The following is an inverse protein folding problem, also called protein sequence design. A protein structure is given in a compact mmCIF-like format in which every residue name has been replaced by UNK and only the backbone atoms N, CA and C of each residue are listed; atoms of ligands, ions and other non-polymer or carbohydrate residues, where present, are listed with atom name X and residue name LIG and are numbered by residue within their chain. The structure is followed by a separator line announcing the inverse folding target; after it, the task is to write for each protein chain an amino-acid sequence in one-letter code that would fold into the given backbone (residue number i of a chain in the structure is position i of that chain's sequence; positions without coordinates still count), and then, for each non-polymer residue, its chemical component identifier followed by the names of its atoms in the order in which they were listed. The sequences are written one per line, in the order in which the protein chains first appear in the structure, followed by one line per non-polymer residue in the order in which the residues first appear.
data_IF_186172593099
#
_entry.id   IF_186172593099
#
_cell.length_a   1.000
_cell.length_b   1.000
_cell.length_c   1.000
_cell.angle_alpha   90.00
_cell.angle_beta   90.00
_cell.angle_gamma   90.00
#
_symmetry.space_group_name_H-M   'P 1'
#
loop_
_entity.id
_entity.type
_entity.pdbx_description
1 polymer ?
#
# COMPACT_ATOMS: atom_id res chain seq x y z
N UNK A 1 -22.63 -10.47 1.14
CA UNK A 1 -22.57 -9.30 1.57
C UNK A 1 -21.43 -9.61 2.21
N UNK A 2 -20.15 -9.93 1.10
CA UNK A 2 -18.68 -9.50 1.30
C UNK A 2 -17.45 -9.12 0.54
N UNK A 3 -18.33 -8.06 0.11
CA UNK A 3 -17.13 -7.44 -1.28
C UNK A 3 -16.67 -6.16 -0.34
N UNK A 4 -16.17 -6.27 0.54
CA UNK A 4 -15.75 -4.43 1.19
C UNK A 4 -14.69 -4.65 1.87
N UNK A 5 -14.40 -6.01 2.69
CA UNK A 5 -13.27 -6.27 3.13
C UNK A 5 -11.98 -6.12 3.07
N UNK A 6 -11.74 -6.95 1.68
CA UNK A 6 -10.57 -7.16 0.92
C UNK A 6 -10.41 -5.44 0.15
N UNK A 7 -11.02 -4.72 -0.19
CA UNK A 7 -11.19 -3.75 -0.68
C UNK A 7 -10.33 -2.60 0.26
N UNK A 8 -11.03 -2.68 1.70
CA UNK A 8 -10.06 -2.07 2.36
C UNK A 8 -8.43 -2.64 2.78
N UNK A 9 -8.81 -3.50 3.08
CA UNK A 9 -7.58 -4.13 2.62
C UNK A 9 -6.04 -3.59 2.36
N UNK A 10 -6.72 -3.80 0.78
CA UNK A 10 -6.05 -3.13 -0.05
C UNK A 10 -5.76 -1.93 -0.75
N UNK A 11 -6.38 -0.84 0.58
CA UNK A 11 -6.67 0.74 0.58
C UNK A 11 -5.45 0.50 1.61
N UNK A 12 -5.31 -0.07 2.75
CA UNK A 12 -4.28 -0.58 3.76
C UNK A 12 -2.92 -0.55 2.95
N UNK A 13 -3.02 -1.34 2.51
CA UNK A 13 -1.55 -1.64 1.59
C UNK A 13 -1.18 -0.71 0.59
N UNK A 14 -2.08 0.22 0.07
CA UNK A 14 -1.98 1.18 -1.03
C UNK A 14 -1.20 1.97 -0.28
N UNK A 15 -1.69 2.55 1.06
CA UNK A 15 -1.60 3.47 2.48
C UNK A 15 -0.18 3.54 2.71
N UNK A 16 0.26 2.18 2.97
CA UNK A 16 1.72 1.43 3.51
C UNK A 16 2.85 1.86 2.50
N UNK A 17 2.29 1.30 0.85
CA UNK A 17 3.41 1.70 0.13
C UNK A 17 3.77 3.06 0.00
N UNK A 18 3.36 3.66 0.10
CA UNK A 18 3.08 5.18 0.23
C UNK A 18 4.24 5.65 0.98
N UNK A 19 3.81 6.21 2.24
CA UNK A 19 4.71 5.99 3.36
C UNK A 19 5.93 5.22 3.77
N UNK A 20 6.09 4.18 2.98
CA UNK A 20 7.38 3.04 3.58
C UNK A 20 8.22 3.87 2.02
N UNK A 21 7.77 3.63 0.75
CA UNK A 21 8.24 4.25 -0.59
C UNK A 21 8.99 5.98 0.16
N UNK A 22 8.42 6.61 0.70
CA UNK A 22 8.69 8.20 0.67
C UNK A 22 9.69 8.01 2.75
N UNK A 23 9.49 7.44 3.49
CA UNK A 23 10.47 6.68 4.38
C UNK A 23 12.01 6.47 3.91
N UNK A 24 11.66 5.32 2.92
CA UNK A 24 12.64 4.66 2.35
C UNK A 24 13.65 5.33 1.59
N UNK A 25 13.09 6.82 0.73
CA UNK A 25 13.51 7.67 -0.01
C UNK A 25 14.58 8.52 0.58
N UNK A 26 13.65 9.34 1.79
CA UNK A 26 14.55 9.40 3.06
C UNK A 26 15.47 9.52 3.81
N UNK A 27 15.60 7.60 4.37
CA UNK A 27 16.19 7.50 5.16
C UNK A 27 16.94 6.44 4.73
N UNK A 28 16.97 5.77 3.36
CA UNK A 28 17.60 4.85 2.89
C UNK A 28 17.68 3.45 3.37
N UNK A 29 16.68 3.68 4.72
CA UNK A 29 17.09 2.39 5.49
C UNK A 29 16.70 0.91 4.86
N UNK A 30 17.62 -0.27 5.21
CA UNK A 30 17.66 -1.40 4.45
C UNK A 30 16.27 -1.73 5.18
N UNK A 31 15.41 -1.72 6.65
CA UNK A 31 14.84 -2.62 6.87
C UNK A 31 13.23 -1.73 6.07
N UNK A 32 13.44 -0.31 5.95
CA UNK A 32 11.81 -0.18 5.05
C UNK A 32 12.21 -1.01 3.67
N UNK A 33 13.28 -0.51 3.00
CA UNK A 33 13.41 -1.39 1.64
C UNK A 33 13.27 -2.80 1.86
N UNK A 34 13.17 -3.42 2.66
CA UNK A 34 12.89 -4.73 2.75
C UNK A 34 11.23 -5.04 3.12
N UNK A 35 10.46 -4.47 3.68
CA UNK A 35 9.00 -4.25 3.80
C UNK A 35 8.23 -4.03 2.93
N UNK A 36 8.96 -2.56 1.71
CA UNK A 36 8.83 -2.43 0.69
C UNK A 36 8.32 -3.54 -0.43
N UNK A 37 9.13 -4.05 -0.21
CA UNK A 37 9.61 -4.74 -1.33
C UNK A 37 8.34 -6.28 -0.73
N UNK A 38 8.38 -6.53 0.34
CA UNK A 38 7.56 -7.52 0.85
C UNK A 38 6.09 -7.15 0.53
N UNK A 39 5.93 -6.27 0.74
CA UNK A 39 4.60 -4.98 0.08
C UNK A 39 3.84 -4.84 -1.33
N UNK A 40 4.66 -4.83 -2.05
CA UNK A 40 5.29 -5.13 -3.54
C UNK A 40 4.77 -6.18 -4.54
N UNK A 41 5.32 -7.22 -3.39
CA UNK A 41 5.26 -8.87 -3.89
C UNK A 41 3.63 -8.98 -3.61
N UNK A 42 3.28 -8.67 -2.38
CA UNK A 42 1.71 -9.28 -1.71
C UNK A 42 1.18 -8.69 -2.58
N UNK A 43 0.89 -7.01 -3.38
CA UNK A 43 0.40 -6.96 -4.00
C UNK A 43 0.01 -7.16 -5.57
N UNK A 44 1.40 -7.57 -5.87
CA UNK A 44 2.04 -8.45 -6.86
C UNK A 44 1.06 -9.41 -7.18
N UNK A 45 1.00 -10.80 -6.63
CA UNK A 45 0.56 -12.07 -5.94
C UNK A 45 -1.16 -11.68 -5.83
N UNK A 46 -1.75 -10.95 -5.01
CA UNK A 46 -2.82 -10.54 -5.63
C UNK A 46 -3.23 -10.04 -6.79
N UNK A 47 -2.94 -9.19 -6.99
CA UNK A 47 -3.67 -8.84 -8.72
C UNK A 47 -3.15 -9.92 -10.12
N UNK A 48 -2.46 -11.06 -9.46
CA UNK A 48 -2.01 -12.10 -10.47
C UNK A 48 -3.36 -13.14 -9.65
N UNK A 49 -3.42 -13.48 -8.78
CA UNK A 49 -4.90 -13.95 -8.30
C UNK A 49 -6.31 -13.15 -9.08
N UNK A 50 -6.31 -12.18 -8.41
CA UNK A 50 -7.23 -11.80 -9.04
C UNK A 50 -7.93 -11.25 -10.62
N UNK A 51 -6.43 -11.65 -11.54
CA UNK A 51 -6.91 -12.14 -12.80
C UNK A 51 -6.81 -13.07 -12.72
N UNK A 52 -6.36 -14.23 -12.46
CA UNK A 52 -6.85 -16.06 -13.50
C UNK A 52 -8.48 -16.41 -12.32
N UNK A 53 -8.93 -15.50 -11.24
CA UNK A 53 -10.43 -15.69 -10.80
C UNK A 53 -11.23 -14.82 -11.10
N UNK A 54 -11.88 -14.72 -12.56
CA UNK A 54 -12.79 -13.70 -12.72
C UNK A 54 -14.23 -14.08 -12.19
N UNK A 55 -13.98 -13.75 -10.93
CA UNK A 55 -15.44 -14.20 -10.07
C UNK A 55 -15.70 -13.18 -9.30
N UNK A 56 -16.12 -11.86 -9.60
CA UNK A 56 -16.56 -11.04 -8.79
C UNK A 56 -15.25 -9.90 -7.92
N UNK A 57 -15.66 -8.56 -8.61
CA UNK A 57 -14.49 -7.81 -7.59
C UNK A 57 -13.31 -6.98 -7.65
N UNK A 58 -13.10 -7.11 -8.81
CA UNK A 58 -11.55 -6.48 -9.22
C UNK A 58 -11.56 -4.71 -9.12
N UNK A 59 -12.79 -4.56 -9.22
CA UNK A 59 -12.71 -3.06 -9.18
C UNK A 59 -12.92 -2.80 -7.56
N UNK A 60 -13.09 -3.50 -6.84
CA UNK A 60 -13.40 -2.62 -5.37
C UNK A 60 -11.81 -3.14 -4.82
N UNK A 61 -11.24 -4.37 -4.97
CA UNK A 61 -9.35 -4.15 -4.92
C UNK A 61 -8.83 -2.87 -5.92
N UNK A 62 -8.63 -2.63 -6.82
CA UNK A 62 -8.42 -1.87 -7.50
C UNK A 62 -8.42 0.24 -6.92
N UNK A 63 -9.84 -0.35 -6.46
CA UNK A 63 -10.48 1.43 -5.87
C UNK A 63 -9.77 1.65 -4.60
N UNK A 64 -9.67 0.28 -3.42
CA UNK A 64 -9.46 0.48 -2.06
C UNK A 64 -7.96 0.77 -2.35
N UNK A 65 -6.62 0.06 -3.31
CA UNK A 65 -5.28 0.59 -3.92
C UNK A 65 -5.50 1.92 -3.98
N UNK A 66 -5.97 2.35 -4.54
CA UNK A 66 -5.94 4.00 -5.46
C UNK A 66 -6.42 4.63 -4.29
N UNK A 67 -7.61 4.62 -3.52
CA UNK A 67 -8.00 6.00 -2.51
C UNK A 67 -6.66 5.07 -1.34
N UNK A 68 -6.36 4.49 -0.85
CA UNK A 68 -4.90 4.23 -0.13
C UNK A 68 -3.96 4.87 -0.44
N UNK A 69 -3.25 5.09 -1.70
CA UNK A 69 -2.14 5.55 -2.35
C UNK A 69 -2.74 7.01 -2.13
N UNK A 70 -3.70 7.43 -2.32
CA UNK A 70 -3.89 8.83 -2.02
C UNK A 70 -4.31 9.38 -0.94
N UNK A 71 -4.32 8.60 0.06
CA UNK A 71 -4.95 8.74 1.05
C UNK A 71 -3.17 8.94 2.21
N UNK A 72 -2.53 8.10 1.34
CA UNK A 72 -0.52 7.79 1.95
C UNK A 72 -0.15 8.95 1.63
N UNK A 73 -0.50 9.61 0.15
CA UNK A 73 0.48 10.65 -0.08
C UNK A 73 -0.54 12.09 0.68
N UNK A 74 -1.84 11.92 0.78
CA UNK A 74 -2.76 12.93 1.97
C UNK A 74 -2.02 13.57 3.34
N UNK A 75 -1.78 11.68 3.65
CA UNK A 75 -1.17 11.87 5.38
C UNK A 75 0.20 11.86 5.30
N UNK A 76 1.32 11.79 4.35
CA UNK A 76 2.22 11.91 4.08
C UNK A 76 2.73 13.58 4.31
N UNK A 77 3.38 13.69 5.69
CA UNK A 77 3.83 15.06 6.39
C UNK A 77 5.17 14.67 6.44
N UNK A 78 5.99 15.19 5.53
CA UNK A 78 7.71 15.02 5.45
C UNK A 78 7.88 15.38 6.54
N UNK A 79 8.36 14.69 7.94
CA UNK A 79 8.63 15.33 9.01
C UNK A 79 9.76 16.15 8.91
N UNK A 80 9.73 17.34 9.09
CA UNK A 80 10.71 18.50 9.42
C UNK A 80 11.31 18.39 10.20
N UNK A 81 13.17 17.69 10.28
CA UNK A 81 13.26 17.50 11.57
C UNK A 81 13.00 15.46 11.90
N UNK A 82 14.13 15.23 12.03
CA UNK A 82 15.66 15.26 13.01
C UNK A 82 15.59 15.66 13.97
N UNK A 83 13.82 15.38 15.22
CA UNK A 83 14.67 15.42 16.39
C UNK A 83 12.81 14.41 17.09
N UNK A 84 14.02 12.94 17.23
CA UNK A 84 13.12 12.33 18.29
C UNK A 84 14.50 11.36 19.05
N UNK A 85 14.83 12.32 20.34
CA UNK A 85 15.98 11.26 21.23
C UNK A 85 16.73 10.40 20.56
#
# INVERSE_FOLDING_TARGET
MGVGASGAVMGLLGTMLVMLLQSWRGSKSAIAGQQLRLLVVLVVIQSVMDFLIPQISQSAHLTGLGIGIILGLLLYRPSLGKEQA
#
